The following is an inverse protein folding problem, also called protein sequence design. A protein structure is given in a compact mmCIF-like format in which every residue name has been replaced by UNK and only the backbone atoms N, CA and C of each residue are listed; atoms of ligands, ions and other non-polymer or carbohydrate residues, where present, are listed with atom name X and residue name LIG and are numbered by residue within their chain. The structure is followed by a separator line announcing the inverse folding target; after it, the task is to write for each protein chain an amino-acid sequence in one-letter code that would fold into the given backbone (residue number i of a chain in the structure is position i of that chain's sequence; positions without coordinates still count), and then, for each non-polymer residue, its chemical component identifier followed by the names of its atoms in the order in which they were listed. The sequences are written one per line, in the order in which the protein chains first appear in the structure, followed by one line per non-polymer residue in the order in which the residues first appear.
data_IF_549616232828
#
_entry.id   IF_549616232828
#
_cell.length_a   1.000
_cell.length_b   1.000
_cell.length_c   1.000
_cell.angle_alpha   90.00
_cell.angle_beta   90.00
_cell.angle_gamma   90.00
#
_symmetry.space_group_name_H-M   'P 1'
#
loop_
_entity.id
_entity.type
_entity.pdbx_description
1 polymer ?
#
# COMPACT_ATOMS: atom_id res chain seq x y z
N UNK A 1 21.99 -9.18 15.48
CA UNK A 1 21.32 -8.24 14.24
C UNK A 1 21.20 -8.98 13.02
N UNK A 2 22.26 -9.77 12.51
CA UNK A 2 21.88 -10.86 11.18
C UNK A 2 21.41 -11.98 11.13
N UNK A 3 21.87 -12.42 12.82
CA UNK A 3 21.02 -14.29 12.55
C UNK A 3 19.11 -13.74 13.11
N UNK A 4 19.20 -12.53 13.65
CA UNK A 4 17.78 -12.54 14.02
C UNK A 4 16.93 -11.94 13.11
N UNK A 5 17.09 -11.75 11.69
CA UNK A 5 15.92 -11.38 10.80
C UNK A 5 16.19 -12.91 9.93
N UNK A 6 16.54 -13.56 10.23
CA UNK A 6 16.93 -15.02 9.29
C UNK A 6 15.27 -15.83 9.83
N UNK A 7 14.62 -15.76 10.39
CA UNK A 7 13.34 -16.41 10.86
C UNK A 7 12.19 -16.13 9.56
N UNK A 8 11.78 -17.21 9.10
CA UNK A 8 10.78 -17.12 8.16
C UNK A 8 9.73 -16.29 8.20
N UNK A 9 9.24 -15.39 9.31
CA UNK A 9 8.16 -14.88 9.83
C UNK A 9 8.58 -13.55 9.31
N UNK A 10 9.96 -13.05 8.79
CA UNK A 10 10.42 -11.92 8.54
C UNK A 10 10.91 -12.37 6.84
N UNK A 11 10.27 -12.99 6.48
CA UNK A 11 10.35 -13.35 4.59
C UNK A 11 10.05 -12.36 3.57
N UNK A 12 8.69 -11.96 4.30
CA UNK A 12 7.83 -10.78 3.64
C UNK A 12 8.34 -9.22 3.73
N UNK A 13 8.55 -8.90 4.73
CA UNK A 13 9.24 -7.83 4.92
C UNK A 13 10.76 -7.59 4.46
N UNK A 14 11.65 -8.97 4.24
CA UNK A 14 12.54 -9.03 3.02
C UNK A 14 12.15 -8.59 2.42
N UNK A 15 11.97 -9.17 1.57
CA UNK A 15 10.91 -9.33 -0.11
C UNK A 15 10.50 -7.80 0.15
N UNK A 16 10.00 -6.91 0.46
CA UNK A 16 9.47 -5.88 0.48
C UNK A 16 10.50 -5.00 0.40
N UNK A 17 11.45 -4.87 1.48
CA UNK A 17 12.57 -3.97 1.63
C UNK A 17 13.53 -4.19 0.41
N UNK A 18 13.53 -5.39 -0.50
CA UNK A 18 14.09 -5.60 -1.69
C UNK A 18 13.80 -5.33 -2.73
N UNK A 19 12.35 -4.79 -2.89
CA UNK A 19 11.28 -4.76 -4.18
C UNK A 19 11.96 -3.12 -5.04
N UNK A 20 12.04 -3.41 -5.76
CA UNK A 20 12.06 -2.37 -7.05
C UNK A 20 10.94 -1.07 -6.86
N UNK A 21 9.89 -1.97 -6.45
CA UNK A 21 8.28 -1.14 -7.16
C UNK A 21 7.77 -2.33 -6.60
N UNK A 22 6.72 -1.60 -5.92
CA UNK A 22 5.13 -1.99 -5.01
C UNK A 22 4.25 -1.65 -5.86
N UNK A 23 3.08 -3.12 -5.73
CA UNK A 23 2.02 -2.58 -6.00
C UNK A 23 1.26 -3.31 -5.23
N UNK A 24 0.06 -2.65 -4.55
CA UNK A 24 -0.59 -3.27 -3.60
C UNK A 24 -2.21 -3.57 -4.62
N UNK A 25 -2.71 -4.16 -4.46
CA UNK A 25 -3.77 -4.08 -4.65
C UNK A 25 -5.09 -4.60 -3.53
N UNK A 26 -6.46 -3.75 -3.76
CA UNK A 26 -7.49 -4.84 -2.58
C UNK A 26 -8.87 -3.81 -2.83
N UNK A 27 -9.55 -4.31 -2.02
CA UNK A 27 -10.98 -3.47 -2.59
C UNK A 27 -10.85 -3.13 -1.35
N UNK A 28 -12.41 -1.75 -1.63
CA UNK A 28 -12.46 -0.91 -0.36
C UNK A 28 -13.19 -1.73 0.44
N UNK A 29 -13.26 -1.57 1.60
CA UNK A 29 -14.24 -2.35 2.64
C UNK A 29 -14.46 -1.88 3.90
N UNK A 30 -15.32 -1.22 4.66
CA UNK A 30 -15.37 -0.70 6.12
C UNK A 30 -14.54 0.13 5.49
N UNK A 31 -14.63 1.66 4.96
CA UNK A 31 -13.72 2.76 5.00
C UNK A 31 -12.29 2.70 4.68
N UNK A 32 -11.89 1.12 4.58
CA UNK A 32 -10.18 1.13 4.16
C UNK A 32 -9.84 -0.39 3.60
N UNK A 33 -9.43 -1.57 3.49
CA UNK A 33 -9.12 -2.30 2.97
C UNK A 33 -9.19 -3.57 4.04
N UNK A 34 -9.18 -4.67 3.33
CA UNK A 34 -9.54 -6.07 4.35
C UNK A 34 -8.26 -6.15 5.11
N UNK A 35 -9.16 -6.87 5.89
CA UNK A 35 -8.01 -6.84 7.44
C UNK A 35 -6.41 -7.74 6.99
N UNK A 36 -6.58 -8.64 5.97
CA UNK A 36 -5.45 -9.75 5.94
C UNK A 36 -4.48 -8.84 4.78
N UNK A 37 -4.90 -7.67 4.44
CA UNK A 37 -3.75 -6.52 3.66
C UNK A 37 -3.11 -5.68 5.52
N UNK A 38 -4.13 -5.22 6.21
CA UNK A 38 -3.76 -4.87 7.32
C UNK A 38 -2.68 -5.46 8.18
N UNK A 39 -2.84 -7.10 8.37
CA UNK A 39 -2.24 -7.98 8.73
C UNK A 39 -0.35 -8.28 7.71
N UNK A 40 -1.02 -7.66 6.88
CA UNK A 40 0.56 -8.06 5.90
C UNK A 40 1.67 -6.48 6.07
N UNK A 41 0.58 -5.55 6.36
CA UNK A 41 1.69 -4.10 6.55
C UNK A 41 2.10 -4.07 8.15
N UNK A 42 1.33 -4.57 9.19
CA UNK A 42 1.66 -5.30 10.73
C UNK A 42 3.13 -6.21 10.30
N UNK A 43 3.39 -7.26 9.54
CA UNK A 43 4.33 -8.32 8.92
C UNK A 43 5.63 -7.21 8.82
N UNK A 44 4.89 -6.86 7.78
CA UNK A 44 6.02 -6.06 6.83
C UNK A 44 6.87 -5.00 7.62
N UNK A 45 6.26 -4.20 8.76
CA UNK A 45 6.86 -3.04 9.42
C UNK A 45 7.86 -3.41 10.24
N UNK A 46 9.00 -4.20 10.19
CA UNK A 46 10.10 -4.35 11.10
C UNK A 46 11.04 -3.65 10.81
N UNK A 47 11.55 -3.06 12.14
CA UNK A 47 12.51 -2.32 12.23
C UNK A 47 14.05 -3.35 11.75
N UNK A 48 14.73 -2.71 11.63
CA UNK A 48 16.34 -3.37 10.95
C UNK A 48 15.75 -4.13 9.49
N UNK A 49 14.51 -4.06 8.51
CA UNK A 49 14.44 -4.34 7.90
C UNK A 49 14.27 -3.57 7.13
N UNK A 50 12.88 -2.60 7.12
CA UNK A 50 11.78 -1.95 6.45
C UNK A 50 12.59 -0.61 6.63
N UNK A 51 12.60 -0.59 8.10
CA UNK A 51 12.91 1.15 8.15
C UNK A 51 14.10 0.72 9.97
N UNK A 52 14.81 1.75 10.56
CA UNK A 52 15.29 1.99 11.29
C UNK A 52 15.24 3.55 12.22
N UNK A 53 15.37 3.43 13.21
CA UNK A 53 15.11 4.85 13.98
C UNK A 53 16.46 5.64 14.45
N UNK A 54 16.51 7.15 13.68
CA UNK A 54 17.74 7.80 14.21
C UNK A 54 17.57 8.21 15.62
N UNK A 55 19.18 8.92 15.77
CA UNK A 55 18.98 9.34 17.38
C UNK A 55 17.50 10.24 17.74
N UNK A 56 17.62 10.96 16.66
CA UNK A 56 16.57 11.56 16.90
C UNK A 56 14.99 11.11 17.51
N UNK A 57 14.77 9.99 16.79
CA UNK A 57 13.83 8.74 17.00
C UNK A 57 12.73 8.82 15.87
N UNK A 58 13.74 9.59 14.60
CA UNK A 58 12.50 9.69 13.44
C UNK A 58 12.72 8.32 12.50
N UNK A 59 11.79 7.50 12.04
CA UNK A 59 11.77 6.48 10.97
C UNK A 59 13.49 7.01 9.80
N UNK A 60 14.12 6.10 9.67
CA UNK A 60 14.85 6.06 8.39
C UNK A 60 14.56 4.68 7.87
N UNK A 61 14.00 5.35 6.55
CA UNK A 61 13.86 4.11 5.84
C UNK A 61 14.70 3.24 5.24
N UNK A 62 14.85 1.98 5.00
CA UNK A 62 15.53 0.68 4.28
C UNK A 62 15.51 0.20 3.52
N UNK A 63 14.33 0.33 2.77
CA UNK A 63 13.48 -0.17 1.38
C UNK A 63 14.19 0.36 0.25
N UNK A 64 14.44 -0.41 -0.56
CA UNK A 64 14.64 0.56 -2.06
C UNK A 64 13.86 0.58 -3.06
N UNK A 65 12.62 0.39 -2.94
CA UNK A 65 11.43 1.50 -4.36
C UNK A 65 11.51 2.63 -3.92
N UNK A 66 11.21 3.58 -4.64
CA UNK A 66 10.71 4.91 -4.45
C UNK A 66 9.30 5.05 -4.97
N UNK A 67 8.68 4.03 -5.49
CA UNK A 67 7.27 4.04 -6.08
C UNK A 67 5.81 3.03 -5.37
N UNK A 68 5.72 3.53 -5.06
CA UNK A 68 4.43 2.13 -4.86
C UNK A 68 2.51 2.79 -5.62
N UNK A 69 1.69 1.50 -6.18
CA UNK A 69 0.67 1.90 -6.37
C UNK A 69 -0.09 1.03 -5.95
N UNK A 70 -0.72 1.34 -5.39
CA UNK A 70 -2.40 1.53 -4.67
C UNK A 70 -3.36 1.12 -5.71
N UNK A 71 -3.97 -0.17 -5.90
CA UNK A 71 -4.84 -0.34 -6.94
C UNK A 71 -6.24 -0.74 -5.86
N UNK A 72 -7.61 0.17 -5.80
CA UNK A 72 -8.63 -0.45 -5.50
C UNK A 72 -9.80 -0.10 -6.19
N UNK A 73 -10.88 -0.74 -5.93
CA UNK A 73 -11.98 -1.09 -6.30
C UNK A 73 -13.45 -0.76 -4.85
N UNK A 74 -14.14 -0.08 -5.41
CA UNK A 74 -15.47 0.10 -4.18
C UNK A 74 -16.76 0.15 -5.04
N UNK A 75 -17.57 -0.32 -4.17
CA UNK A 75 -18.89 -0.55 -4.78
C UNK A 75 -19.54 0.79 -5.03
N UNK A 76 -19.36 1.57 -3.88
CA UNK A 76 -19.91 3.58 -3.78
C UNK A 76 -18.75 3.99 -4.45
N UNK A 77 -19.59 5.13 -4.21
CA UNK A 77 -18.52 6.33 -4.68
C UNK A 77 -17.58 7.39 -3.35
N UNK A 78 -18.45 6.85 -2.48
CA UNK A 78 -17.78 7.73 -1.17
C UNK A 78 -16.66 6.95 -0.67
N UNK A 79 -15.12 7.81 -0.86
CA UNK A 79 -14.11 7.09 -0.44
C UNK A 79 -13.15 8.25 0.10
N UNK A 80 -13.21 8.67 1.31
CA UNK A 80 -12.85 9.81 1.93
C UNK A 80 -11.29 9.04 1.69
N UNK A 81 -9.85 9.92 1.91
CA UNK A 81 -9.06 9.94 1.22
C UNK A 81 -8.43 9.54 2.59
N UNK A 82 -8.43 9.78 3.98
CA UNK A 82 -7.64 9.87 5.22
C UNK A 82 -7.59 8.07 5.73
N UNK A 83 -8.53 7.67 4.96
CA UNK A 83 -8.31 6.28 5.67
C UNK A 83 -7.52 5.49 4.79
N UNK A 84 -8.35 4.12 3.89
CA UNK A 84 -7.60 3.06 3.19
C UNK A 84 -6.55 3.91 2.62
N UNK A 85 -6.75 4.78 1.64
CA UNK A 85 -5.11 5.45 0.68
C UNK A 85 -4.57 5.52 2.09
N UNK A 86 -4.77 7.20 2.43
CA UNK A 86 -4.46 7.57 3.81
C UNK A 86 -2.98 7.28 4.83
N UNK A 87 -3.85 5.74 5.32
CA UNK A 87 -2.91 4.82 5.80
C UNK A 87 -1.57 4.35 4.53
N UNK A 88 -1.87 3.90 3.66
CA UNK A 88 -1.16 3.58 3.00
C UNK A 88 0.12 4.45 2.44
N UNK A 89 -0.95 5.25 2.30
CA UNK A 89 0.58 6.44 1.95
C UNK A 89 1.12 7.12 2.54
N UNK A 90 0.77 7.15 3.96
CA UNK A 90 1.62 7.56 5.18
C UNK A 90 2.23 6.14 5.49
N UNK A 91 1.99 5.28 5.63
CA UNK A 91 3.34 4.31 5.92
C UNK A 91 4.50 4.14 5.25
N UNK A 92 4.06 3.79 3.82
CA UNK A 92 4.79 4.39 2.48
C UNK A 92 5.49 5.26 2.74
N UNK A 93 5.64 6.60 3.12
CA UNK A 93 6.35 8.27 2.78
C UNK A 93 7.08 7.98 4.65
N UNK A 94 6.19 7.49 5.72
CA UNK A 94 7.24 7.53 7.08
C UNK A 94 8.01 6.67 7.77
N UNK A 95 7.56 5.11 6.86
CA UNK A 95 8.29 4.25 7.44
C UNK A 95 9.50 3.38 5.78
N UNK A 96 8.98 4.09 4.85
CA UNK A 96 9.44 3.48 3.74
C UNK A 96 9.86 3.97 2.95
N UNK A 97 10.39 5.15 2.92
CA UNK A 97 10.82 6.54 2.44
C UNK A 97 10.15 6.39 1.07
N UNK A 98 9.17 5.45 0.43
CA UNK A 98 8.64 5.78 -0.89
C UNK A 98 7.84 7.16 -0.76
N UNK A 99 8.20 8.35 -1.72
CA UNK A 99 7.81 9.28 -1.28
C UNK A 99 6.49 9.36 -2.63
N UNK A 100 6.47 8.39 -3.71
CA UNK A 100 5.55 8.23 -5.09
C UNK A 100 4.66 7.63 -4.88
N UNK A 101 3.63 7.87 -3.97
CA UNK A 101 2.18 6.73 -3.91
C UNK A 101 0.99 7.29 -5.19
N UNK A 102 0.73 6.65 -6.06
CA UNK A 102 0.01 6.69 -7.08
C UNK A 102 -0.81 6.05 -6.52
N UNK A 103 -2.59 6.56 -6.49
CA UNK A 103 -3.92 5.65 -6.04
C UNK A 103 -4.06 5.72 -7.44
N UNK A 104 -4.72 4.25 -7.95
CA UNK A 104 -5.13 3.91 -9.03
C UNK A 104 -6.70 3.31 -8.89
N UNK A 105 -8.19 3.82 -9.32
CA UNK A 105 -9.61 3.43 -8.51
C UNK A 105 -10.46 3.49 -9.50
N UNK A 106 -11.32 2.33 -9.38
CA UNK A 106 -12.72 2.50 -9.59
C UNK A 106 -13.12 2.33 -8.81
N UNK A 107 -15.01 3.14 -9.08
CA UNK A 107 -15.55 3.06 -7.84
C UNK A 107 -17.21 3.54 -8.41
N UNK A 108 -17.70 3.30 -7.75
CA UNK A 108 -19.76 3.07 -7.84
C UNK A 108 -20.12 1.80 -8.80
N UNK A 109 -19.22 0.59 -8.56
CA UNK A 109 -19.33 -0.63 -9.38
C UNK A 109 -20.44 -1.65 -8.85
N UNK A 110 -21.24 -1.13 -7.18
CA UNK A 110 -22.06 -1.66 -7.39
C UNK A 110 -23.85 -0.56 -7.59
N UNK A 111 -23.29 0.81 -7.81
CA UNK A 111 -24.37 1.51 -8.19
C UNK A 111 -25.58 0.96 -9.04
N UNK A 112 -26.69 1.02 -8.92
CA UNK A 112 -27.66 0.64 -9.85
C UNK A 112 -27.31 1.33 -10.74
N UNK A 113 -27.64 0.62 -12.27
CA UNK A 113 -27.44 1.29 -13.68
C UNK A 113 -26.17 1.59 -14.22
N UNK A 114 -25.13 1.46 -13.26
CA UNK A 114 -23.80 2.31 -13.84
C UNK A 114 -23.55 1.04 -14.45
N UNK A 115 -22.36 1.65 -15.54
CA UNK A 115 -21.29 0.87 -16.96
C UNK A 115 -20.52 0.18 -16.20
N UNK A 116 -20.64 -0.74 -15.80
CA UNK A 116 -19.15 -1.49 -15.28
C UNK A 116 -18.10 -1.77 -15.80
N UNK A 117 -18.46 -2.05 -17.02
CA UNK A 117 -17.00 -1.96 -18.04
C UNK A 117 -16.35 -0.85 -18.42
N UNK A 118 -17.39 0.36 -18.16
CA UNK A 118 -16.81 1.53 -18.96
C UNK A 118 -16.25 2.09 -18.15
N UNK A 119 -16.59 2.20 -16.59
CA UNK A 119 -15.99 2.28 -15.66
C UNK A 119 -14.58 1.96 -15.33
N UNK A 120 -14.15 0.43 -15.70
CA UNK A 120 -13.00 0.07 -15.03
C UNK A 120 -11.82 0.42 -16.73
N UNK A 121 -12.58 0.16 -18.01
CA UNK A 121 -11.81 0.99 -18.92
C UNK A 121 -11.33 2.15 -18.88
N UNK A 122 -12.55 3.03 -17.95
CA UNK A 122 -11.57 4.41 -17.91
C UNK A 122 -10.89 4.29 -16.75
N UNK A 123 -10.61 3.97 -16.05
CA UNK A 123 -9.51 3.61 -15.17
C UNK A 123 -8.58 2.87 -15.45
N UNK A 124 -8.22 2.13 -16.12
CA UNK A 124 -7.35 1.53 -16.99
C UNK A 124 -6.93 2.34 -17.56
N UNK A 125 -7.69 3.04 -18.96
CA UNK A 125 -6.51 3.84 -19.85
C UNK A 125 -6.14 5.20 -19.13
N UNK A 126 -6.54 5.25 -17.34
CA UNK A 126 -5.67 6.73 -17.11
C UNK A 126 -4.94 6.06 -16.31
N UNK A 127 -4.07 4.85 -16.21
CA UNK A 127 -3.21 4.38 -15.53
C UNK A 127 -1.77 4.97 -16.47
N UNK A 128 -1.60 6.16 -16.59
CA UNK A 128 0.09 6.57 -16.42
C UNK A 128 0.96 6.12 -15.55
N UNK A 129 1.56 5.08 -16.17
CA UNK A 129 2.65 4.38 -15.21
C UNK A 129 4.01 5.62 -15.49
#
# INVERSE_FOLDING_TARGET
AKEEWSDPMFDLARQFAAADTIVVAAPYWDLSFPAALKQYFEQINAMGITFQYTPEGTPEPLCKADKLYYVMTAGGAFVPEEYGFGYVKTLAQSFYGIGQVKLIKALGLDIYGADVEQIIDEAIRNINI
#
